data_IF_638194708340
#
_entry.id   IF_638194708340
#
_cell.length_a   1.000
_cell.length_b   1.000
_cell.length_c   1.000
_cell.angle_alpha   90.00
_cell.angle_beta   90.00
_cell.angle_gamma   90.00
#
_symmetry.space_group_name_H-M   'P 1'
#
loop_
_entity.id
_entity.type
_entity.pdbx_description
1 polymer ?
#
# COMPACT_ATOMS: atom_id res chain seq x y z
N UNK A 1 -4.42 3.84 0.38
CA UNK A 1 -4.25 2.42 -0.63
C UNK A 1 -2.97 2.49 -0.93
N UNK A 2 -2.27 1.02 -1.29
CA UNK A 2 -1.15 0.81 -2.10
C UNK A 2 -1.63 -0.33 -2.71
N UNK A 3 -1.20 -0.07 -4.20
CA UNK A 3 -0.75 -1.59 -5.37
C UNK A 3 0.67 -1.78 -5.64
N UNK A 4 0.27 -3.42 -5.75
CA UNK A 4 1.11 -4.03 -5.55
C UNK A 4 0.82 -5.28 -6.97
N UNK A 5 1.82 -4.94 -7.79
CA UNK A 5 2.00 -5.99 -9.11
C UNK A 5 2.92 -7.08 -9.04
N UNK A 6 2.72 -8.47 -9.12
CA UNK A 6 3.51 -9.49 -9.44
C UNK A 6 4.38 -9.31 -10.27
N UNK A 7 5.83 -8.68 -10.65
CA UNK A 7 6.65 -8.29 -11.34
C UNK A 7 7.20 -9.97 -12.28
N UNK A 8 6.72 -10.98 -11.77
CA UNK A 8 7.45 -12.11 -12.25
C UNK A 8 6.37 -13.17 -13.32
N UNK A 9 7.14 -13.78 -14.72
CA UNK A 9 5.71 -14.33 -14.94
C UNK A 9 5.15 -15.68 -14.76
N UNK A 10 6.17 -15.99 -13.80
CA UNK A 10 5.48 -16.87 -12.73
C UNK A 10 4.41 -16.89 -11.47
N UNK A 11 3.57 -17.21 -10.94
CA UNK A 11 2.40 -16.84 -10.02
C UNK A 11 3.47 -17.08 -8.61
N UNK A 12 3.71 -16.09 -8.06
CA UNK A 12 3.80 -15.89 -6.69
C UNK A 12 3.03 -16.77 -5.21
N UNK A 13 3.72 -17.54 -4.33
CA UNK A 13 2.54 -17.80 -3.31
C UNK A 13 2.66 -17.47 -1.87
N UNK A 14 1.71 -17.66 -0.95
CA UNK A 14 2.00 -16.75 0.06
C UNK A 14 2.52 -15.66 0.30
N UNK A 15 2.15 -14.66 -0.25
CA UNK A 15 2.59 -13.32 -0.10
C UNK A 15 1.87 -13.08 1.01
N UNK A 16 2.89 -12.09 1.67
CA UNK A 16 2.74 -11.25 2.72
C UNK A 16 3.09 -9.89 2.94
N UNK A 17 1.92 -8.76 3.20
CA UNK A 17 2.61 -7.56 3.36
C UNK A 17 2.53 -6.93 4.25
N UNK A 18 3.31 -5.93 5.03
CA UNK A 18 3.06 -5.13 5.77
C UNK A 18 3.32 -3.31 5.51
N UNK A 19 2.42 -2.98 6.06
CA UNK A 19 2.32 -1.53 5.91
C UNK A 19 2.61 -0.69 7.31
N UNK A 20 3.92 0.57 7.29
CA UNK A 20 3.31 1.28 8.84
C UNK A 20 3.93 2.72 8.10
N UNK A 21 3.80 3.59 9.21
CA UNK A 21 3.79 4.62 8.88
C UNK A 21 4.82 5.58 10.25
N UNK A 22 5.88 6.04 9.48
CA UNK A 22 6.40 6.78 10.74
C UNK A 22 6.04 8.14 10.84
N UNK A 23 5.65 8.23 11.78
CA UNK A 23 5.27 9.96 12.78
C UNK A 23 6.06 10.42 13.77
N UNK A 24 5.93 11.40 13.67
CA UNK A 24 7.19 12.53 15.10
C UNK A 24 6.53 11.94 16.40
N UNK A 25 7.09 11.83 17.49
CA UNK A 25 6.25 11.07 18.48
C UNK A 25 7.20 12.32 19.56
N UNK A 26 6.81 12.57 20.92
CA UNK A 26 7.35 13.30 21.84
C UNK A 26 7.20 12.30 22.98
N UNK A 27 8.53 12.10 23.80
CA UNK A 27 8.68 11.30 24.99
C UNK A 27 8.52 12.04 26.08
N UNK A 28 7.69 11.42 27.80
CA UNK A 28 7.52 12.28 28.20
C UNK A 28 8.56 13.12 29.00
N UNK A 29 9.74 12.95 28.81
CA UNK A 29 11.04 14.21 28.93
C UNK A 29 11.17 14.83 27.66
N UNK A 30 9.84 15.01 27.00
CA UNK A 30 10.58 16.18 26.10
C UNK A 30 11.05 16.26 25.06
N UNK A 31 11.52 14.88 24.62
CA UNK A 31 12.63 14.17 23.39
C UNK A 31 11.59 14.17 21.97
N UNK A 32 11.90 14.88 21.67
CA UNK A 32 11.49 14.82 19.75
C UNK A 32 11.93 13.36 19.04
N UNK A 33 11.02 12.33 18.81
CA UNK A 33 11.62 10.84 18.04
C UNK A 33 10.88 10.95 17.32
N UNK A 34 10.98 10.11 15.99
CA UNK A 34 10.19 9.33 14.93
C UNK A 34 9.73 7.82 15.27
N UNK A 35 8.44 7.33 15.80
CA UNK A 35 8.01 6.01 15.68
C UNK A 35 7.31 5.30 14.58
N UNK A 36 7.83 4.02 14.17
CA UNK A 36 7.06 3.53 13.04
C UNK A 36 5.81 2.76 13.75
N UNK A 37 4.75 3.05 13.49
CA UNK A 37 2.97 2.75 14.01
C UNK A 37 3.06 1.55 12.50
N UNK A 38 2.61 0.20 13.05
CA UNK A 38 2.16 -0.88 12.22
C UNK A 38 0.45 -0.51 11.91
N UNK A 39 0.29 -0.59 10.58
CA UNK A 39 -1.02 0.12 10.15
C UNK A 39 -1.57 -1.56 9.63
N UNK A 40 -3.00 -1.67 10.49
CA UNK A 40 -3.90 -2.52 10.27
C UNK A 40 -4.37 -2.89 8.42
N UNK A 41 -4.43 -3.57 8.15
CA UNK A 41 -4.55 -3.46 6.96
C UNK A 41 -5.67 -4.66 6.49
N UNK A 42 -6.50 -4.35 5.78
CA UNK A 42 -7.73 -5.37 5.60
C UNK A 42 -7.56 -6.96 4.95
N UNK A 43 -6.32 -6.74 4.10
CA UNK A 43 -5.78 -7.98 3.34
C UNK A 43 -4.68 -7.95 3.58
N UNK A 44 -3.73 -8.26 4.34
CA UNK A 44 -2.54 -8.43 4.74
C UNK A 44 -1.72 -10.20 3.98
N UNK A 45 -2.44 -10.88 3.35
CA UNK A 45 -1.96 -12.79 2.47
C UNK A 45 -2.77 -12.46 1.69
N UNK A 46 -2.22 -13.01 0.59
CA UNK A 46 -2.95 -13.79 -0.68
C UNK A 46 -2.36 -15.38 -0.49
N UNK A 47 -2.74 -16.15 -0.35
CA UNK A 47 -2.67 -17.69 -0.88
C UNK A 47 -1.93 -17.77 -2.17
N UNK A 48 -2.36 -16.61 -3.16
CA UNK A 48 -1.88 -16.58 -4.77
C UNK A 48 -1.77 -15.41 -5.04
N UNK A 49 -0.53 -14.91 -5.45
CA UNK A 49 -0.26 -13.60 -5.96
C UNK A 49 0.02 -13.80 -7.58
N UNK A 50 -1.06 -13.23 -8.13
CA UNK A 50 -0.56 -13.41 -9.98
C UNK A 50 -0.49 -12.44 -11.01
N UNK A 51 -1.71 -11.28 -10.25
CA UNK A 51 -1.62 -10.40 -11.62
C UNK A 51 -0.97 -8.59 -10.34
N UNK A 52 -2.21 -8.23 -9.57
CA UNK A 52 -2.12 -7.50 -8.98
C UNK A 52 -2.89 -7.08 -7.30
N UNK A 53 -2.31 -6.69 -6.54
CA UNK A 53 -3.04 -6.27 -5.22
C UNK A 53 -3.48 -5.39 -4.87
N UNK A 54 -4.51 -4.70 -3.95
CA UNK A 54 -4.45 -3.49 -3.92
C UNK A 54 -4.65 -3.32 -2.48
N UNK A 55 -3.58 -3.05 -1.44
CA UNK A 55 -3.56 -3.09 -0.04
C UNK A 55 -4.15 -2.10 0.56
N UNK A 56 -4.72 -2.03 1.65
CA UNK A 56 -5.69 -1.19 1.81
C UNK A 56 -5.44 -1.49 4.04
N UNK A 57 -5.59 -0.05 4.17
CA UNK A 57 -5.57 -0.08 5.79
C UNK A 57 -6.72 1.43 5.61
N UNK A 58 -7.74 0.72 6.58
CA UNK A 58 -8.89 2.01 7.08
C UNK A 58 -8.15 2.46 8.11
N UNK A 59 -8.51 4.20 7.85
CA UNK A 59 -8.57 4.93 8.69
C UNK A 59 -9.87 4.67 9.39
N UNK A 60 -9.62 4.57 10.50
CA UNK A 60 -10.98 4.70 11.91
C UNK A 60 -10.29 4.93 13.11
N UNK A 61 -11.11 5.15 13.93
CA UNK A 61 -11.03 6.20 15.25
C UNK A 61 -9.22 5.70 16.12
N UNK A 62 -9.11 4.01 15.23
CA UNK A 62 -7.62 3.06 16.28
C UNK A 62 -6.50 3.05 15.20
N UNK A 63 -6.67 4.09 14.58
CA UNK A 63 -6.10 4.66 13.30
C UNK A 63 -5.02 5.58 14.00
N UNK A 64 -3.62 5.09 13.53
CA UNK A 64 -2.34 6.47 13.78
C UNK A 64 -2.86 7.16 13.33
N UNK A 65 -3.59 7.08 11.96
CA UNK A 65 -3.09 8.58 10.79
C UNK A 65 -4.96 8.90 11.63
N UNK A 66 -5.62 8.95 12.30
CA UNK A 66 -7.24 9.03 12.55
C UNK A 66 -7.31 10.87 12.19
N UNK A 67 -6.18 11.79 13.09
CA UNK A 67 -6.11 12.89 12.77
C UNK A 67 -5.16 13.29 12.19
N UNK A 68 -5.03 12.87 11.12
CA UNK A 68 -4.02 13.15 9.62
C UNK A 68 -4.88 13.62 8.65
N UNK A 69 -4.93 14.64 8.28
CA UNK A 69 -5.49 15.28 6.90
C UNK A 69 -4.06 15.40 6.11
N UNK A 70 -4.23 16.03 4.59
CA UNK A 70 -2.99 15.95 3.48
C UNK A 70 -2.22 17.21 4.03
N UNK A 71 -2.15 17.97 4.75
CA UNK A 71 -1.75 19.29 5.45
C UNK A 71 -0.93 18.44 6.56
N UNK A 72 -1.53 17.94 7.22
CA UNK A 72 -0.59 17.44 8.48
C UNK A 72 0.41 16.49 8.11
N UNK A 73 -0.11 15.81 7.52
CA UNK A 73 0.71 14.43 6.84
C UNK A 73 2.37 15.09 6.00
N UNK A 74 2.07 15.87 5.57
CA UNK A 74 3.10 16.54 4.53
C UNK A 74 4.21 17.36 6.11
N UNK A 75 3.24 18.49 6.85
CA UNK A 75 3.96 18.95 7.47
C UNK A 75 4.69 18.22 9.05
N UNK A 76 4.07 16.89 9.01
CA UNK A 76 4.91 15.93 10.02
C UNK A 76 5.85 15.01 9.68
N UNK A 77 5.97 15.49 7.90
CA UNK A 77 6.91 14.61 6.99
C UNK A 77 6.58 13.37 7.55
N UNK A 78 5.44 12.92 7.52
CA UNK A 78 4.87 11.33 7.83
C UNK A 78 5.42 10.56 6.74
N UNK A 79 5.64 8.84 6.87
CA UNK A 79 6.10 8.66 5.63
C UNK A 79 5.53 6.92 5.90
N UNK A 80 5.28 6.92 4.77
CA UNK A 80 4.97 5.44 4.51
C UNK A 80 5.75 4.21 4.18
N UNK A 81 6.39 3.22 4.68
CA UNK A 81 7.33 1.81 4.64
C UNK A 81 5.96 0.51 4.40
N UNK A 82 6.15 0.57 3.07
CA UNK A 82 5.56 -1.16 2.78
C UNK A 82 6.47 -1.71 2.34
N UNK A 83 6.46 -3.28 3.22
CA UNK A 83 7.67 -4.44 3.00
C UNK A 83 6.38 -6.02 2.49
N UNK A 84 7.14 -5.85 1.55
CA UNK A 84 6.59 -7.56 1.01
C UNK A 84 7.19 -9.04 0.96
N UNK A 85 6.54 -9.78 1.44
CA UNK A 85 7.75 -11.08 0.82
C UNK A 85 6.61 -12.25 -0.21
N UNK A 86 6.73 -13.03 -0.36
CA UNK A 86 6.58 -13.54 -1.29
C UNK A 86 7.21 -15.19 -1.53
N UNK A 87 6.79 -16.15 -2.14
CA UNK A 87 7.26 -17.22 -2.44
C UNK A 87 7.21 -17.20 -3.46
N UNK A 88 8.49 -18.00 -4.15
CA UNK A 88 8.65 -17.92 -6.06
C UNK A 88 8.84 -19.26 -5.84
N UNK A 89 7.96 -20.20 -6.69
CA UNK A 89 8.26 -21.36 -6.75
C UNK A 89 9.16 -21.59 -8.27
N UNK A 90 9.34 -20.77 -8.81
CA UNK A 90 10.07 -20.97 -9.87
C UNK A 90 11.57 -21.06 -9.13
N UNK A 91 12.03 -20.15 -8.55
CA UNK A 91 13.37 -20.03 -7.96
C UNK A 91 13.41 -20.75 -6.39
N UNK A 92 12.23 -21.26 -6.30
CA UNK A 92 12.71 -22.04 -4.79
C UNK A 92 12.54 -21.55 -3.55
N UNK A 93 12.68 -20.10 -3.67
CA UNK A 93 12.72 -19.32 -3.10
C UNK A 93 12.01 -18.45 -2.20
N UNK A 94 12.06 -17.51 -1.03
CA UNK A 94 11.27 -16.50 -1.01
C UNK A 94 11.95 -15.26 -1.56
N UNK A 95 10.96 -14.70 -1.88
CA UNK A 95 11.70 -13.17 -2.61
C UNK A 95 10.79 -11.97 -1.96
N UNK A 96 11.39 -10.89 -1.50
CA UNK A 96 11.02 -9.35 -0.88
C UNK A 96 11.40 -8.45 -1.83
N UNK A 97 10.25 -6.98 -1.13
CA UNK A 97 10.22 -5.97 -2.04
C UNK A 97 10.25 -5.04 -0.65
N UNK A 98 10.79 -3.62 -0.72
CA UNK A 98 10.28 -2.58 0.09
C UNK A 98 10.24 -1.45 -0.64
N UNK A 99 9.32 -0.05 0.39
CA UNK A 99 9.63 0.51 -0.51
C UNK A 99 8.85 1.87 0.48
N UNK A 100 9.57 2.71 0.44
CA UNK A 100 9.16 4.18 1.40
C UNK A 100 8.75 5.22 0.33
N UNK A 101 7.10 5.49 0.66
CA UNK A 101 6.83 6.71 0.23
C UNK A 101 6.55 8.04 1.27
N UNK A 102 7.47 9.15 0.28
CA UNK A 102 7.17 9.93 0.67
C UNK A 102 6.19 10.59 1.29
N UNK A 103 5.83 12.17 2.22
CA UNK A 103 4.59 12.55 2.22
C UNK A 103 4.00 13.26 1.04
N UNK A 104 4.82 13.88 0.04
CA UNK A 104 4.21 14.20 -1.20
C UNK A 104 3.84 12.99 -2.58
N UNK A 105 4.61 11.83 -2.25
CA UNK A 105 3.82 10.57 -2.81
C UNK A 105 2.50 10.19 -2.49
N UNK A 106 1.73 10.17 -1.23
CA UNK A 106 0.71 10.01 -0.84
C UNK A 106 -0.10 11.41 -1.54
N UNK A 107 -0.99 10.58 -2.23
CA UNK A 107 -2.13 11.40 -3.03
C UNK A 107 -3.74 10.75 -2.01
N UNK A 108 -3.98 12.35 -1.54
CA UNK A 108 -5.33 12.14 -1.16
C UNK A 108 -6.80 12.33 -1.77
N UNK A 109 -8.12 11.97 -1.87
CA UNK A 109 -9.42 12.13 -2.35
C UNK A 109 -8.91 11.47 -3.84
N UNK A 110 -8.32 10.19 -3.74
CA UNK A 110 -8.03 10.22 -4.79
C UNK A 110 -8.21 8.56 -4.96
N UNK A 111 -8.53 7.50 -5.94
CA UNK A 111 -8.56 6.27 -6.13
C UNK A 111 -8.14 5.56 -7.13
N UNK A 112 -7.38 4.52 -7.11
CA UNK A 112 -6.61 3.49 -8.52
C UNK A 112 -7.54 3.46 -9.42
N UNK A 113 -7.57 4.06 -10.53
CA UNK A 113 -8.45 3.98 -11.54
C UNK A 113 -8.27 2.08 -12.21
N UNK A 114 -9.20 1.65 -12.84
CA UNK A 114 -9.31 0.14 -13.01
C UNK A 114 -7.85 0.09 -14.25
N UNK A 115 -7.23 -1.23 -13.49
CA UNK A 115 -5.82 -1.34 -14.75
C UNK A 115 -6.07 -2.83 -15.13
N UNK A 116 -6.94 -3.74 -14.50
CA UNK A 116 -7.14 -4.93 -14.80
C UNK A 116 -8.55 -5.10 -15.60
N UNK A 117 -8.29 -5.59 -16.72
CA UNK A 117 -9.39 -5.84 -17.51
C UNK A 117 -9.86 -7.60 -17.74
N UNK A 118 -10.74 -8.00 -18.87
CA UNK A 118 -11.07 -9.60 -19.16
C UNK A 118 -11.05 -9.42 -20.51
N UNK A 119 -10.30 -10.49 -20.59
CA UNK A 119 -10.26 -10.94 -22.11
C UNK A 119 -11.42 -11.57 -22.65
N UNK A 120 -11.70 -11.94 -23.96
CA UNK A 120 -12.84 -12.90 -24.25
C UNK A 120 -13.54 -13.93 -23.91
N UNK A 121 -11.99 -14.70 -23.31
CA UNK A 121 -12.25 -16.10 -22.70
C UNK A 121 -12.41 -15.94 -20.81
N UNK A 122 -12.75 -14.62 -20.65
CA UNK A 122 -12.87 -14.32 -19.01
C UNK A 122 -11.87 -14.06 -18.11
N UNK A 123 -10.95 -14.33 -18.79
CA UNK A 123 -8.90 -14.67 -18.28
C UNK A 123 -8.47 -12.86 -17.80
N UNK A 124 -8.28 -12.79 -16.64
CA UNK A 124 -7.94 -11.19 -16.07
C UNK A 124 -6.32 -11.24 -16.79
N UNK A 125 -6.54 -9.60 -17.25
CA UNK A 125 -5.30 -9.44 -17.86
C UNK A 125 -4.93 -7.59 -17.17
N UNK A 126 -3.63 -7.70 -16.69
CA UNK A 126 -3.20 -6.92 -15.87
C UNK A 126 -2.65 -5.77 -16.78
N UNK A 127 -2.75 -4.54 -17.22
CA UNK A 127 -2.31 -3.63 -17.80
C UNK A 127 -1.75 -2.60 -16.88
N UNK A 128 -0.31 -3.31 -17.06
CA UNK A 128 0.87 -2.52 -16.17
C UNK A 128 0.93 -1.01 -16.46
N UNK A 129 0.72 -0.82 -17.51
CA UNK A 129 1.58 0.91 -17.84
C UNK A 129 0.36 1.44 -17.60
N UNK A 130 -1.36 1.39 -16.88
CA UNK A 130 -1.93 1.80 -15.84
C UNK A 130 -1.69 1.73 -14.51
N UNK A 131 -0.67 1.07 -14.00
CA UNK A 131 -0.24 0.58 -12.80
C UNK A 131 -0.93 1.60 -11.20
N UNK A 132 0.30 3.01 -11.92
CA UNK A 132 0.20 4.27 -10.95
C UNK A 132 -0.94 5.15 -11.23
N UNK A 133 -2.03 4.97 -12.68
CA UNK A 133 -3.21 5.90 -12.75
C UNK A 133 -4.32 5.62 -11.83
N UNK A 134 -4.04 7.56 -11.57
CA UNK A 134 -5.25 7.58 -10.43
C UNK A 134 -6.29 8.45 -10.57
N UNK A 135 -7.77 8.22 -10.34
CA UNK A 135 -8.97 9.08 -10.60
C UNK A 135 -8.83 9.85 -9.25
N UNK A 136 -9.34 11.26 -9.26
CA UNK A 136 -9.87 12.12 -8.40
C UNK A 136 -11.47 11.06 -7.50
N UNK A 137 -11.59 11.31 -6.21
CA UNK A 137 -13.30 10.50 -5.65
C UNK A 137 -13.78 11.44 -6.40
N UNK A 138 -15.25 11.06 -6.27
CA UNK A 138 -15.88 12.39 -6.91
C UNK A 138 -16.62 13.16 -5.94
N UNK A 139 -16.74 14.39 -6.45
CA UNK A 139 -17.28 15.85 -5.16
C UNK A 139 -18.57 14.93 -4.65
N UNK A 140 -18.46 14.46 -3.73
CA UNK A 140 -19.34 13.70 -2.96
C UNK A 140 -19.07 12.93 -1.51
N UNK A 141 -17.94 12.13 -1.52
CA UNK A 141 -17.74 11.04 -0.40
C UNK A 141 -16.85 12.06 0.44
N UNK A 142 -17.15 13.04 1.03
CA UNK A 142 -16.42 13.18 2.60
C UNK A 142 -18.07 13.07 3.30
#
# INVERSE_FOLDING_TARGET
MVRVVNGSLTLLTNATVRLGVLLPEVSAEGHSFRYVHDLALSNATLLLFALTWTVMHRIDENSPLADYDAEQFVESDARLLLTIEARDHALGTAVHDMRIYMPEEVLFGTHYAEAVTFDDQKRPFADLTRLSLVEADGAGAC
#
